data_IF_942118362983
#
_entry.id   IF_942118362983
#
_cell.length_a   1.000
_cell.length_b   1.000
_cell.length_c   1.000
_cell.angle_alpha   90.00
_cell.angle_beta   90.00
_cell.angle_gamma   90.00
#
_symmetry.space_group_name_H-M   'P 1'
#
loop_
_entity.id
_entity.type
_entity.pdbx_description
1 polymer ?
#
# COMPACT_ATOMS: atom_id res chain seq x y z
N UNK A 1 7.97 -7.35 1.08
CA UNK A 1 7.42 -7.16 -0.28
C UNK A 1 9.18 -7.05 -0.41
N UNK A 2 10.14 -7.99 -1.80
CA UNK A 2 10.81 -7.88 -1.88
C UNK A 2 11.07 -7.58 -3.90
N UNK A 3 12.46 -7.18 -4.43
CA UNK A 3 11.95 -6.91 -5.75
C UNK A 3 11.52 -7.96 -6.64
N UNK A 4 10.22 -7.83 -6.95
CA UNK A 4 9.34 -8.75 -8.00
C UNK A 4 8.61 -9.47 -8.05
N UNK A 5 8.35 -9.05 -6.40
CA UNK A 5 6.95 -9.00 -5.71
C UNK A 5 6.01 -8.34 -6.98
N UNK A 6 4.41 -9.68 -7.07
CA UNK A 6 3.64 -8.26 -7.23
C UNK A 6 2.50 -8.70 -6.76
N UNK A 7 1.82 -7.50 -6.27
CA UNK A 7 0.97 -7.21 -5.22
C UNK A 7 -0.45 -6.58 -6.04
N UNK A 8 -1.69 -7.43 -5.82
CA UNK A 8 -2.78 -6.90 -6.35
C UNK A 8 -3.86 -6.98 -5.06
N UNK A 9 -4.13 -5.78 -5.36
CA UNK A 9 -5.05 -4.83 -4.60
C UNK A 9 -6.65 -4.77 -4.68
N UNK A 10 -7.60 -5.18 -4.53
CA UNK A 10 -9.10 -5.51 -4.90
C UNK A 10 -9.68 -4.65 -4.65
N UNK A 11 -10.43 -3.73 -5.30
CA UNK A 11 -11.28 -3.12 -5.04
C UNK A 11 -12.08 -2.84 -3.82
N UNK A 12 -11.68 -1.49 -3.41
CA UNK A 12 -12.31 -1.11 -2.09
C UNK A 12 -11.98 -1.65 -0.78
N UNK A 13 -10.84 -2.45 -0.76
CA UNK A 13 -9.99 -2.77 0.11
C UNK A 13 -9.11 -1.82 0.85
N UNK A 14 -9.32 -1.35 2.21
CA UNK A 14 -8.27 -0.60 2.74
C UNK A 14 -7.11 -1.46 2.95
N UNK A 15 -5.89 -0.61 2.85
CA UNK A 15 -4.79 -1.01 2.37
C UNK A 15 -3.64 0.16 2.70
N UNK A 16 -2.79 -0.14 2.85
CA UNK A 16 -1.34 0.93 2.83
C UNK A 16 -0.02 -0.08 2.31
N UNK A 17 0.96 0.87 2.07
CA UNK A 17 2.14 0.30 1.77
C UNK A 17 3.45 1.35 1.65
N UNK A 18 4.44 0.58 2.57
CA UNK A 18 5.50 1.44 2.52
C UNK A 18 6.84 0.81 2.99
N UNK A 19 8.29 1.48 3.14
CA UNK A 19 9.11 0.94 3.43
C UNK A 19 8.98 -0.05 4.86
N UNK A 20 9.96 -0.75 5.13
CA UNK A 20 10.61 -1.60 6.18
C UNK A 20 11.26 -0.44 7.13
N UNK A 21 11.15 -0.90 8.68
CA UNK A 21 12.02 0.28 9.44
C UNK A 21 13.42 0.23 9.05
N UNK A 22 14.00 -1.02 8.61
CA UNK A 22 15.74 -0.36 8.59
C UNK A 22 15.38 -0.78 7.20
N UNK A 23 15.13 -0.09 5.95
CA UNK A 23 15.51 -0.32 4.34
C UNK A 23 14.93 0.26 3.92
N UNK A 24 15.27 1.03 2.78
CA UNK A 24 14.32 1.63 1.36
C UNK A 24 13.57 0.72 0.72
N UNK A 25 12.40 1.68 0.21
CA UNK A 25 11.28 0.82 -0.61
C UNK A 25 10.73 1.25 -1.68
N UNK A 26 10.87 0.73 -3.21
CA UNK A 26 10.73 1.60 -4.32
C UNK A 26 10.00 0.69 -5.01
N UNK A 27 8.76 0.83 -5.49
CA UNK A 27 7.99 0.15 -6.87
C UNK A 27 6.89 0.94 -7.61
N UNK A 28 6.60 -0.04 -8.41
CA UNK A 28 5.55 0.78 -9.62
C UNK A 28 4.18 0.71 -8.84
N UNK A 29 3.30 2.11 -8.99
CA UNK A 29 1.74 1.65 -8.62
C UNK A 29 1.35 1.74 -10.08
N UNK A 30 0.05 1.08 -10.33
CA UNK A 30 -0.60 1.03 -11.35
C UNK A 30 -2.20 1.03 -10.90
N UNK A 31 -2.70 1.69 -11.39
CA UNK A 31 -4.18 1.95 -11.17
C UNK A 31 -4.71 1.65 -12.37
N UNK A 32 -6.02 0.97 -12.27
CA UNK A 32 -6.75 0.08 -12.98
C UNK A 32 -8.02 1.28 -13.45
N UNK A 33 -7.81 1.48 -14.94
CA UNK A 33 -8.63 2.54 -15.27
C UNK A 33 -10.15 2.25 -14.81
N UNK A 34 -11.37 2.98 -14.36
CA UNK A 34 -12.52 2.55 -14.37
C UNK A 34 -13.45 4.19 -14.18
N UNK A 35 -14.12 4.02 -14.28
CA UNK A 35 -15.61 5.36 -14.45
C UNK A 35 -15.66 6.10 -13.50
N UNK A 36 -15.35 7.43 -13.08
CA UNK A 36 -15.94 7.85 -11.65
C UNK A 36 -14.70 7.55 -10.77
N UNK A 37 -13.64 6.73 -10.58
CA UNK A 37 -13.07 6.18 -9.58
C UNK A 37 -12.25 7.52 -9.05
N UNK A 38 -11.67 7.49 -7.67
CA UNK A 38 -10.22 7.90 -7.18
C UNK A 38 -10.13 7.61 -5.57
N UNK A 39 -9.35 7.73 -5.45
CA UNK A 39 -8.87 6.91 -4.43
C UNK A 39 -9.47 7.94 -2.99
N UNK A 40 -10.28 7.39 -1.91
CA UNK A 40 -10.89 7.62 -0.27
C UNK A 40 -9.67 7.28 0.70
N UNK A 41 -9.17 8.65 1.17
CA UNK A 41 -8.18 8.84 2.18
C UNK A 41 -8.77 8.99 3.37
N UNK A 42 -7.95 7.77 3.88
CA UNK A 42 -8.74 7.67 5.30
C UNK A 42 -7.61 8.16 6.69
N UNK A 43 -7.60 7.41 7.67
CA UNK A 43 -6.59 7.69 9.07
C UNK A 43 -5.37 7.48 8.16
N UNK A 44 -4.13 8.46 9.16
CA UNK A 44 -2.60 8.40 8.91
C UNK A 44 -2.41 6.58 10.02
N UNK A 45 -1.25 5.94 9.15
CA UNK A 45 -1.01 4.24 9.88
C UNK A 45 0.02 5.03 10.90
N UNK A 46 -0.73 4.56 12.48
CA UNK A 46 -0.05 4.77 13.14
C UNK A 46 1.59 3.77 13.41
N UNK A 47 2.15 4.45 14.93
CA UNK A 47 3.70 3.89 14.69
C UNK A 47 3.41 2.81 15.45
N UNK A 48 1.94 2.27 16.17
CA UNK A 48 1.79 0.81 16.25
C UNK A 48 1.06 -0.66 15.41
N UNK A 49 0.62 0.20 14.30
CA UNK A 49 0.62 -0.58 13.45
C UNK A 49 1.44 -0.65 12.52
N UNK A 50 2.16 0.53 12.12
CA UNK A 50 3.65 0.40 11.25
C UNK A 50 4.62 -0.39 12.26
N UNK A 51 4.56 -0.89 13.26
CA UNK A 51 5.68 -1.80 14.16
C UNK A 51 4.79 -3.33 14.02
N UNK A 52 3.59 -3.63 14.34
CA UNK A 52 2.79 -4.58 14.33
C UNK A 52 2.48 -5.35 12.77
N UNK A 53 3.43 -4.76 11.78
CA UNK A 53 3.40 -5.18 10.46
C UNK A 53 4.00 -7.24 10.98
N UNK A 54 3.00 -8.11 10.36
CA UNK A 54 3.88 -9.48 9.67
C UNK A 54 4.71 -9.46 8.97
#
# INVERSE_FOLDING_TARGET
>A
MTPGDVINIPVGVKHWHGAAPDSWFSHLAIEVPGENTSNEWLEEVDDNQYKNIK
#
